data_IF_140499595346
#
_entry.id   IF_140499595346
#
_cell.length_a   1.000
_cell.length_b   1.000
_cell.length_c   1.000
_cell.angle_alpha   90.00
_cell.angle_beta   90.00
_cell.angle_gamma   90.00
#
_symmetry.space_group_name_H-M   'P 1'
#
loop_
_entity.id
_entity.type
_entity.pdbx_description
1 polymer ?
#
# COMPACT_ATOMS: atom_id res chain seq x y z
N UNK A 1 12.60 -15.37 12.32
CA UNK A 1 12.55 -14.01 11.61
C UNK A 1 13.16 -13.35 12.44
N UNK A 2 13.70 -12.46 12.02
CA UNK A 2 13.72 -11.05 12.62
C UNK A 2 12.72 -10.37 12.04
N UNK A 3 12.17 -9.17 13.20
CA UNK A 3 11.21 -7.94 13.31
C UNK A 3 11.88 -7.42 13.66
N UNK A 4 11.81 -5.62 13.03
CA UNK A 4 12.23 -4.90 13.19
C UNK A 4 10.97 -3.75 13.38
N UNK A 5 11.16 -3.02 14.55
CA UNK A 5 9.30 -2.47 15.29
C UNK A 5 9.74 -1.16 15.62
N UNK A 6 9.09 -0.63 15.03
CA UNK A 6 9.14 1.20 15.71
C UNK A 6 8.80 0.89 17.55
N UNK A 7 9.26 1.85 17.54
CA UNK A 7 8.61 2.17 19.82
C UNK A 7 7.79 2.79 19.90
N UNK A 8 7.50 4.33 19.01
CA UNK A 8 6.81 5.50 19.54
C UNK A 8 5.18 5.45 18.18
N UNK A 9 4.46 4.78 19.01
CA UNK A 9 3.15 4.85 17.90
C UNK A 9 2.78 3.27 17.70
N UNK A 10 4.19 2.02 18.02
CA UNK A 10 4.02 0.55 17.57
C UNK A 10 3.87 -0.22 18.74
N UNK A 11 4.47 0.03 19.81
CA UNK A 11 5.03 -0.48 21.23
C UNK A 11 4.68 0.22 22.16
N UNK A 12 4.60 1.62 22.32
CA UNK A 12 4.45 2.33 23.26
C UNK A 12 3.58 3.80 22.68
N UNK A 13 2.81 4.10 23.86
CA UNK A 13 1.84 5.19 22.93
C UNK A 13 1.98 6.70 23.34
N UNK A 14 3.47 6.59 23.04
CA UNK A 14 4.02 8.00 23.19
C UNK A 14 4.59 9.01 22.08
N UNK A 15 3.93 8.99 21.03
CA UNK A 15 3.54 9.49 19.62
C UNK A 15 3.19 11.13 19.88
N UNK A 16 2.47 11.35 21.58
CA UNK A 16 1.82 12.40 21.82
C UNK A 16 3.23 13.24 22.05
N UNK A 17 3.00 14.68 21.79
CA UNK A 17 3.89 15.98 22.05
C UNK A 17 4.38 16.01 23.46
N UNK A 18 3.93 15.81 24.54
CA UNK A 18 4.09 15.44 25.74
C UNK A 18 5.40 14.81 26.19
N UNK A 19 5.55 13.61 25.65
CA UNK A 19 7.03 12.80 25.49
C UNK A 19 8.39 13.40 24.97
N UNK A 20 7.89 14.29 24.51
CA UNK A 20 9.20 14.84 23.75
C UNK A 20 10.06 14.88 23.92
N UNK A 21 10.16 15.65 25.45
CA UNK A 21 11.24 16.21 26.22
C UNK A 21 11.90 14.57 26.54
N UNK A 22 11.57 13.67 26.84
CA UNK A 22 11.97 12.22 27.21
C UNK A 22 12.65 11.82 25.54
N UNK A 23 11.77 11.74 24.99
CA UNK A 23 11.95 11.47 23.35
C UNK A 23 13.52 11.48 22.54
N UNK A 24 13.64 13.60 23.31
CA UNK A 24 14.91 14.19 22.80
C UNK A 24 15.85 13.74 23.54
N UNK A 25 15.68 13.29 24.86
CA UNK A 25 17.02 13.17 25.77
C UNK A 25 17.34 13.98 26.80
N UNK A 26 16.40 15.28 26.62
CA UNK A 26 16.37 16.41 27.48
C UNK A 26 15.84 15.80 28.99
N UNK A 27 14.75 15.23 28.98
CA UNK A 27 14.31 14.66 30.28
C UNK A 27 14.51 12.78 30.78
N UNK A 28 14.94 12.73 31.85
CA UNK A 28 15.28 11.87 31.88
C UNK A 28 13.84 10.58 31.98
N UNK A 29 14.36 9.59 31.51
CA UNK A 29 13.29 8.52 31.07
C UNK A 29 12.52 7.98 32.32
N UNK A 30 11.20 7.75 32.33
CA UNK A 30 10.60 7.32 33.39
C UNK A 30 9.37 6.45 33.04
N UNK A 31 9.95 5.13 33.40
CA UNK A 31 9.25 3.57 32.96
C UNK A 31 7.99 3.62 33.36
N UNK A 32 7.09 3.73 34.48
CA UNK A 32 6.68 3.96 35.19
C UNK A 32 5.38 4.75 34.57
N UNK A 33 5.62 6.12 33.96
CA UNK A 33 4.81 6.91 33.22
C UNK A 33 4.64 6.38 31.52
N UNK A 34 5.45 5.89 31.02
CA UNK A 34 5.38 5.29 29.96
C UNK A 34 4.42 4.61 29.60
N UNK A 35 3.14 5.12 29.11
CA UNK A 35 2.08 4.13 28.42
C UNK A 35 2.42 3.02 27.33
N UNK A 36 2.19 1.79 27.68
CA UNK A 36 2.26 1.03 26.88
C UNK A 36 1.27 0.28 26.33
N UNK A 37 1.21 0.33 24.54
CA UNK A 37 -0.48 -0.61 24.22
C UNK A 37 -0.84 -1.85 25.19
N UNK A 38 -1.69 -2.05 24.77
CA UNK A 38 -2.48 -3.62 25.68
C UNK A 38 -1.75 -4.26 24.26
N UNK A 39 -1.06 -5.55 25.54
CA UNK A 39 -0.47 -6.31 24.39
C UNK A 39 0.83 -6.55 23.32
N UNK A 40 1.05 -5.27 23.63
CA UNK A 40 2.39 -5.19 23.47
C UNK A 40 3.58 -6.17 24.20
N UNK A 41 3.71 -6.52 25.62
CA UNK A 41 4.72 -6.99 25.75
C UNK A 41 4.52 -8.52 25.82
N UNK A 42 3.27 -8.65 25.49
CA UNK A 42 2.93 -10.11 25.37
C UNK A 42 3.18 -10.53 24.21
N UNK A 43 3.33 -9.69 23.38
CA UNK A 43 3.97 -10.17 21.54
C UNK A 43 4.86 -10.14 21.64
N UNK A 44 5.76 -9.32 21.71
CA UNK A 44 7.47 -9.02 21.95
C UNK A 44 7.84 -10.47 22.95
N UNK A 45 6.95 -10.90 23.95
CA UNK A 45 7.21 -12.58 24.64
C UNK A 45 7.21 -13.79 23.52
N UNK A 46 5.95 -13.72 22.97
CA UNK A 46 5.14 -14.64 22.37
C UNK A 46 5.93 -14.93 20.70
N UNK A 47 6.61 -13.47 20.45
CA UNK A 47 7.33 -13.67 19.42
C UNK A 47 8.91 -14.15 19.46
N UNK A 48 9.48 -13.89 20.92
CA UNK A 48 10.77 -14.40 21.23
C UNK A 48 10.31 -15.57 21.16
N UNK A 49 9.68 -16.12 21.90
CA UNK A 49 9.24 -17.81 22.10
C UNK A 49 8.63 -18.38 21.08
N UNK A 50 8.59 -17.79 19.64
CA UNK A 50 8.76 -18.66 18.65
C UNK A 50 10.03 -18.70 17.98
N UNK A 51 10.84 -18.04 18.65
CA UNK A 51 12.17 -17.93 17.99
C UNK A 51 13.11 -16.46 17.03
N UNK A 52 11.84 -15.73 16.96
CA UNK A 52 12.22 -14.60 15.85
C UNK A 52 13.09 -13.84 17.03
N UNK A 53 13.58 -13.16 16.09
CA UNK A 53 14.59 -11.84 16.95
C UNK A 53 13.96 -10.32 16.46
N UNK A 54 14.02 -10.17 17.89
CA UNK A 54 12.75 -8.76 17.88
C UNK A 54 14.35 -7.37 18.12
N UNK A 55 14.11 -6.38 17.27
CA UNK A 55 14.88 -5.18 17.63
C UNK A 55 13.98 -4.08 17.39
N UNK A 56 14.18 -3.30 18.75
CA UNK A 56 13.41 -1.98 18.53
C UNK A 56 14.57 -1.13 17.15
N UNK A 57 13.88 0.12 16.67
CA UNK A 57 14.32 0.69 15.65
C UNK A 57 13.82 2.27 15.65
N UNK A 58 13.90 3.26 16.61
CA UNK A 58 13.29 4.21 16.63
C UNK A 58 14.53 5.70 16.61
N UNK A 59 13.30 6.55 16.25
CA UNK A 59 14.50 7.70 16.00
C UNK A 59 14.71 8.03 17.41
N UNK A 60 14.42 8.18 18.26
CA UNK A 60 14.35 8.90 20.01
C UNK A 60 15.69 8.38 20.41
N UNK A 61 15.61 9.18 20.85
CA UNK A 61 17.60 9.42 21.60
C UNK A 61 17.83 8.45 22.67
N UNK A 62 19.01 7.68 22.99
CA UNK A 62 19.17 6.39 23.22
C UNK A 62 18.88 6.25 25.07
N UNK A 63 19.29 7.93 25.89
CA UNK A 63 18.75 7.01 27.35
C UNK A 63 17.13 7.12 27.22
N UNK A 64 16.59 7.16 26.34
CA UNK A 64 14.85 7.00 25.89
C UNK A 64 14.86 5.60 25.22
N UNK A 65 15.16 5.17 24.18
CA UNK A 65 14.88 3.93 23.81
C UNK A 65 15.64 2.75 24.21
N UNK A 66 17.47 3.03 24.80
CA UNK A 66 17.87 1.61 25.80
C UNK A 66 16.96 1.69 27.10
N UNK A 67 16.52 2.32 28.06
CA UNK A 67 15.69 1.61 28.97
C UNK A 67 14.37 1.60 28.68
N UNK A 68 13.39 1.76 27.63
CA UNK A 68 12.67 1.01 27.78
C UNK A 68 12.87 -0.41 27.27
N UNK A 69 13.84 -0.58 26.35
CA UNK A 69 13.90 -1.81 25.52
C UNK A 69 14.46 -3.09 26.56
N UNK A 70 15.53 -2.51 27.44
CA UNK A 70 15.88 -2.92 28.43
C UNK A 70 14.85 -3.41 29.52
N UNK A 71 14.00 -2.61 29.62
CA UNK A 71 13.29 -2.92 31.23
C UNK A 71 11.82 -2.94 31.10
N UNK A 72 11.30 -2.74 29.97
CA UNK A 72 9.93 -2.94 29.56
C UNK A 72 9.75 -4.26 28.46
N UNK A 73 11.02 -4.74 27.48
CA UNK A 73 10.62 -5.38 26.41
C UNK A 73 12.12 -6.44 26.27
N UNK A 74 12.89 -6.52 26.86
CA UNK A 74 14.09 -7.08 27.01
C UNK A 74 14.65 -7.97 25.97
N UNK A 75 14.27 -6.26 24.65
CA UNK A 75 15.20 -6.78 23.63
C UNK A 75 16.21 -6.12 22.83
N UNK A 76 16.60 -6.42 21.91
CA UNK A 76 17.88 -5.39 20.79
C UNK A 76 17.22 -4.39 20.31
N UNK A 77 18.21 -3.22 20.25
CA UNK A 77 17.35 -1.73 20.05
C UNK A 77 18.86 -0.91 18.96
N UNK A 78 17.96 -0.32 18.39
CA UNK A 78 19.01 0.81 17.46
C UNK A 78 18.23 1.74 17.48
N UNK A 79 18.74 3.06 18.13
CA UNK A 79 18.10 4.57 18.69
C UNK A 79 19.05 5.54 17.93
N UNK A 80 18.60 6.97 17.41
CA UNK A 80 18.53 7.82 16.78
C UNK A 80 18.70 7.39 15.50
N UNK A 81 17.60 6.22 14.85
CA UNK A 81 17.57 5.49 13.38
C UNK A 81 17.92 6.64 12.17
N UNK A 82 17.11 7.81 12.47
CA UNK A 82 17.34 8.88 11.39
C UNK A 82 15.80 8.25 10.26
N UNK A 83 15.16 7.41 10.75
CA UNK A 83 13.84 7.07 9.48
C UNK A 83 13.42 8.48 8.91
N UNK A 84 13.75 8.38 7.36
CA UNK A 84 13.59 7.19 6.64
C UNK A 84 15.27 6.48 5.75
N UNK A 85 16.25 7.39 6.71
CA UNK A 85 17.35 6.96 6.65
C UNK A 85 18.16 5.54 6.93
N UNK A 86 18.67 4.30 5.62
CA UNK A 86 18.91 3.36 6.03
C UNK A 86 20.30 2.86 6.80
N UNK A 87 21.20 3.91 6.65
CA UNK A 87 22.15 4.11 7.12
C UNK A 87 22.49 2.91 8.51
N UNK A 88 21.98 3.75 9.48
CA UNK A 88 22.33 3.58 10.86
C UNK A 88 21.71 1.73 11.47
N UNK A 89 20.34 1.95 10.34
CA UNK A 89 20.05 0.33 10.59
C UNK A 89 20.51 -0.70 9.77
N UNK A 90 21.44 -0.02 8.75
CA UNK A 90 22.29 -1.42 8.21
C UNK A 90 23.49 -1.34 8.92
N UNK A 91 23.90 -0.20 9.54
CA UNK A 91 25.33 -1.18 10.36
C UNK A 91 24.98 -1.89 11.33
N UNK A 92 24.16 -1.17 11.70
CA UNK A 92 23.20 -2.40 12.74
C UNK A 92 23.46 -3.84 12.21
N UNK A 93 22.50 -4.04 11.28
CA UNK A 93 22.46 -5.27 10.72
C UNK A 93 24.31 -6.12 10.02
N UNK A 94 24.71 -5.00 10.06
CA UNK A 94 25.91 -5.48 9.06
C UNK A 94 27.27 -6.08 9.92
N UNK A 95 26.98 -5.15 11.19
CA UNK A 95 27.89 -5.26 12.17
C UNK A 95 27.72 -6.80 13.16
N UNK A 96 26.18 -7.28 12.91
CA UNK A 96 26.02 -8.50 12.97
C UNK A 96 26.29 -9.80 12.75
N UNK A 97 26.80 -10.57 12.79
CA UNK A 97 27.42 -12.16 11.81
C UNK A 97 25.83 -12.96 11.17
N UNK A 98 24.89 -12.86 12.33
CA UNK A 98 23.96 -13.72 12.33
C UNK A 98 22.81 -13.03 11.40
N UNK A 99 22.74 -11.57 11.80
CA UNK A 99 21.52 -10.58 10.91
C UNK A 99 22.08 -10.43 9.76
N UNK A 100 23.57 -10.20 9.42
CA UNK A 100 24.22 -10.11 7.81
C UNK A 100 23.73 -11.30 7.41
N UNK A 101 24.00 -12.49 7.89
CA UNK A 101 23.50 -13.86 7.18
C UNK A 101 22.14 -13.90 6.73
N UNK A 102 21.30 -13.58 7.45
CA UNK A 102 19.91 -13.30 7.32
C UNK A 102 19.30 -12.55 6.37
N UNK A 103 19.84 -11.26 6.53
CA UNK A 103 19.14 -10.17 5.75
C UNK A 103 19.60 -10.48 4.04
N UNK A 104 20.64 -11.53 3.89
CA UNK A 104 20.54 -12.07 2.13
C UNK A 104 19.62 -12.39 1.45
N UNK A 105 18.43 -13.06 2.29
CA UNK A 105 17.41 -12.98 1.93
C UNK A 105 16.60 -12.09 3.06
N UNK A 106 15.92 -10.99 2.30
CA UNK A 106 15.33 -10.01 2.59
C UNK A 106 13.76 -10.41 3.52
N UNK A 107 13.91 -11.65 2.49
CA UNK A 107 12.51 -12.47 3.49
C UNK A 107 12.38 -12.73 4.99
N UNK A 108 13.72 -12.88 5.10
CA UNK A 108 14.27 -13.01 7.01
C UNK A 108 13.46 -11.96 7.62
N UNK A 109 12.81 -10.81 7.26
CA UNK A 109 12.96 -9.34 7.87
C UNK A 109 11.80 -9.10 7.31
N UNK A 110 11.06 -8.36 8.69
CA UNK A 110 9.70 -7.62 8.46
C UNK A 110 10.31 -6.06 9.35
N UNK A 111 9.41 -4.82 9.05
CA UNK A 111 9.65 -3.77 9.55
C UNK A 111 8.00 -3.47 10.03
N UNK A 112 7.93 -3.12 11.42
CA UNK A 112 6.26 -2.71 11.68
C UNK A 112 6.09 -1.42 12.26
N UNK A 113 5.48 -0.49 11.54
CA UNK A 113 5.64 0.45 12.14
C UNK A 113 4.15 1.27 11.97
N UNK A 114 3.91 2.60 12.56
CA UNK A 114 2.69 3.09 12.73
C UNK A 114 2.68 4.31 11.58
N UNK A 115 4.06 4.39 11.26
CA UNK A 115 4.00 6.39 10.42
C UNK A 115 4.83 5.81 8.74
N UNK A 116 4.41 6.36 7.96
CA UNK A 116 4.87 6.29 6.56
C UNK A 116 6.66 5.95 6.39
N UNK A 117 7.42 6.96 7.56
CA UNK A 117 8.63 6.55 7.69
C UNK A 117 9.43 5.35 7.72
N UNK A 118 8.92 4.42 8.72
CA UNK A 118 8.71 3.20 8.76
C UNK A 118 8.77 2.32 7.56
N UNK A 119 7.54 2.61 6.98
CA UNK A 119 7.25 1.87 6.01
C UNK A 119 8.20 2.32 4.92
N UNK A 120 8.83 3.63 4.45
CA UNK A 120 9.53 4.35 4.08
C UNK A 120 11.54 3.31 4.21
N UNK A 121 11.55 3.28 5.56
CA UNK A 121 12.72 3.19 5.70
C UNK A 121 12.65 0.93 5.73
N UNK A 122 11.92 0.65 5.85
CA UNK A 122 11.36 -0.97 4.96
C UNK A 122 11.53 -0.88 3.90
N UNK A 123 10.92 0.12 2.45
CA UNK A 123 10.77 -0.24 1.40
C UNK A 123 12.49 0.06 1.17
N UNK A 124 13.11 0.87 1.47
CA UNK A 124 14.70 1.21 1.08
C UNK A 124 15.20 0.39 1.62
N UNK A 125 15.30 -0.56 2.65
CA UNK A 125 15.88 -1.93 3.03
C UNK A 125 15.39 -3.00 1.96
N UNK A 126 14.29 -3.16 1.04
CA UNK A 126 13.73 -3.60 0.08
C UNK A 126 13.46 -5.01 1.18
N UNK A 127 12.44 -4.71 1.98
CA UNK A 127 12.19 -5.49 3.05
C UNK A 127 10.46 -5.70 3.23
N UNK A 128 9.69 -6.24 3.79
CA UNK A 128 8.10 -6.37 3.97
C UNK A 128 7.99 -5.28 5.06
N UNK A 129 6.98 -4.72 5.12
CA UNK A 129 6.28 -3.91 5.91
C UNK A 129 4.90 -4.07 6.48
N UNK A 130 4.61 -4.03 7.72
CA UNK A 130 3.44 -4.21 8.43
C UNK A 130 3.26 -2.43 8.79
N UNK A 131 1.89 -1.97 8.38
CA UNK A 131 1.74 -0.49 8.91
C UNK A 131 0.67 -1.24 10.45
N UNK A 132 0.77 -0.61 11.07
CA UNK A 132 -0.11 -0.47 12.36
C UNK A 132 -0.56 0.81 12.38
N UNK A 133 -2.21 0.54 13.28
CA UNK A 133 -3.53 1.68 13.08
C UNK A 133 -3.71 1.57 14.68
N UNK A 134 -2.74 1.57 15.52
CA UNK A 134 -2.59 1.24 16.80
C UNK A 134 -3.05 2.97 17.54
N UNK A 135 -2.04 3.64 17.04
CA UNK A 135 -2.38 5.27 17.75
C UNK A 135 -3.37 5.81 16.96
N UNK A 136 -3.60 6.56 17.83
CA UNK A 136 -4.84 7.69 17.19
C UNK A 136 -4.53 8.84 17.90
N UNK A 137 -3.97 9.77 16.46
CA UNK A 137 -3.30 10.79 16.68
C UNK A 137 -4.33 12.07 17.23
N UNK A 138 -4.08 12.59 18.47
CA UNK A 138 -4.73 13.53 18.77
C UNK A 138 -4.53 15.14 17.90
N UNK A 139 -3.14 15.20 17.54
CA UNK A 139 -2.75 16.51 16.76
C UNK A 139 -2.19 15.79 15.30
N UNK A 140 -2.28 16.30 13.96
CA UNK A 140 -1.69 16.16 13.03
C UNK A 140 -0.28 17.12 12.84
N UNK A 141 1.03 15.71 13.01
CA UNK A 141 2.01 16.04 12.86
C UNK A 141 2.66 15.93 11.23
N UNK A 142 3.00 16.95 10.64
CA UNK A 142 3.38 17.54 9.43
C UNK A 142 4.79 16.64 8.31
N UNK A 143 5.42 16.47 9.75
CA UNK A 143 7.04 16.06 9.30
C UNK A 143 6.52 14.43 9.15
N UNK A 144 6.03 13.90 10.36
CA UNK A 144 6.48 12.70 10.45
C UNK A 144 5.17 11.97 9.77
N UNK A 145 3.99 12.64 9.73
CA UNK A 145 2.88 12.31 9.05
C UNK A 145 2.33 11.33 9.89
N UNK A 146 2.18 11.90 11.46
CA UNK A 146 1.47 11.10 12.17
C UNK A 146 -0.28 11.89 12.49
N UNK A 147 -1.13 10.98 11.92
CA UNK A 147 -2.79 11.14 12.06
C UNK A 147 -2.82 11.55 10.54
N UNK A 148 -2.31 11.51 9.36
CA UNK A 148 -2.36 11.73 8.06
C UNK A 148 -2.69 10.02 7.51
N UNK A 149 -4.23 9.67 6.95
CA UNK A 149 -5.03 8.46 7.00
C UNK A 149 -4.28 7.55 5.53
N UNK A 150 -3.99 8.79 4.72
CA UNK A 150 -3.70 8.49 3.81
C UNK A 150 -2.30 8.19 3.00
N UNK A 151 -1.18 9.24 3.69
CA UNK A 151 0.32 9.09 3.39
C UNK A 151 0.74 7.58 3.68
N UNK A 152 0.78 7.03 4.75
CA UNK A 152 0.88 5.28 5.13
C UNK A 152 0.56 4.63 4.32
N UNK A 153 -0.71 4.66 4.25
CA UNK A 153 -1.15 3.77 2.56
C UNK A 153 -0.48 4.17 1.28
N UNK A 154 -0.21 5.14 0.71
CA UNK A 154 0.13 5.53 -0.36
C UNK A 154 1.66 4.89 -0.32
N UNK A 155 2.67 5.48 0.97
CA UNK A 155 3.54 4.60 0.88
C UNK A 155 3.98 3.20 0.58
N UNK A 156 2.48 2.32 0.59
CA UNK A 156 2.74 0.79 0.12
C UNK A 156 3.38 -0.10 0.86
N UNK A 157 2.61 -0.44 2.34
CA UNK A 157 2.70 -1.07 3.16
C UNK A 157 2.72 -2.53 2.53
N UNK A 158 3.41 -3.50 2.80
CA UNK A 158 2.95 -5.39 2.35
C UNK A 158 1.89 -5.40 3.06
N UNK A 159 1.59 -5.23 3.98
CA UNK A 159 0.61 -5.72 5.21
C UNK A 159 -0.16 -4.56 6.15
N UNK A 160 -1.21 -4.59 6.16
CA UNK A 160 -1.89 -3.81 7.55
C UNK A 160 -2.60 -4.80 8.53
N UNK A 161 -2.39 -3.94 9.67
CA UNK A 161 -3.05 -4.35 11.07
C UNK A 161 -3.52 -3.30 11.70
N UNK A 162 -4.32 -3.96 13.03
CA UNK A 162 -4.70 -3.09 13.49
C UNK A 162 -5.04 -3.63 14.88
N UNK A 163 -4.18 -4.89 15.07
CA UNK A 163 -4.17 -5.35 16.79
C UNK A 163 -2.78 -6.02 16.48
N UNK A 164 -1.66 -6.71 17.69
CA UNK A 164 -1.11 -7.64 17.36
C UNK A 164 -1.61 -9.23 17.31
N UNK A 165 -2.43 -9.55 16.83
CA UNK A 165 -2.94 -10.74 16.88
C UNK A 165 -3.00 -10.50 15.15
N UNK A 166 -3.28 -9.70 14.77
CA UNK A 166 -3.15 -9.44 13.22
C UNK A 166 -1.87 -9.41 12.84
N UNK A 167 -0.76 -9.01 13.08
CA UNK A 167 1.18 -8.88 12.68
C UNK A 167 1.03 -10.34 13.39
N UNK A 168 0.74 -11.11 14.25
CA UNK A 168 1.35 -12.52 14.78
C UNK A 168 0.92 -13.69 13.66
N UNK A 169 -0.50 -13.60 13.21
CA UNK A 169 -1.22 -13.90 11.66
C UNK A 169 -0.43 -13.70 10.31
N UNK A 170 0.19 -12.09 10.53
CA UNK A 170 0.83 -11.88 9.27
C UNK A 170 2.44 -12.41 8.71
N UNK A 171 3.02 -12.60 10.23
CA UNK A 171 3.80 -13.21 10.40
C UNK A 171 4.27 -14.62 10.25
N UNK A 172 3.36 -15.19 10.39
CA UNK A 172 2.86 -16.65 10.53
C UNK A 172 2.75 -17.37 9.25
N UNK A 173 1.70 -16.31 8.36
CA UNK A 173 1.26 -16.75 7.29
C UNK A 173 1.23 -15.47 6.61
N UNK A 174 2.36 -15.11 5.89
CA UNK A 174 2.78 -14.01 5.16
C UNK A 174 1.89 -14.03 4.10
N UNK A 175 2.10 -15.44 3.05
CA UNK A 175 1.87 -14.96 1.84
C UNK A 175 -0.15 -15.03 1.81
N UNK A 176 -0.48 -15.63 2.67
CA UNK A 176 -2.32 -15.23 2.69
C UNK A 176 -2.86 -14.53 3.71
N UNK A 177 -1.62 -13.04 3.99
CA UNK A 177 -1.75 -12.02 4.14
C UNK A 177 -1.53 -10.87 2.86
N UNK A 178 -0.76 -11.14 2.38
CA UNK A 178 -0.69 -10.26 1.06
C UNK A 178 -2.11 -9.69 0.52
N UNK A 179 -2.11 -8.87 -0.10
CA UNK A 179 -3.26 -8.39 -0.73
C UNK A 179 -3.87 -9.32 -2.33
N UNK A 180 -5.34 -9.23 -1.88
CA UNK A 180 -5.75 -10.81 -2.91
C UNK A 180 -4.74 -10.80 -4.06
N UNK A 181 -4.75 -9.79 -5.19
CA UNK A 181 -4.35 -9.96 -6.21
C UNK A 181 -2.51 -10.34 -6.10
N UNK A 182 -1.73 -9.96 -5.28
CA UNK A 182 -0.68 -9.71 -4.90
C UNK A 182 -0.25 -11.61 -3.98
N UNK A 183 -1.24 -12.39 -3.38
CA UNK A 183 -1.46 -13.42 -3.03
C UNK A 183 -1.77 -14.24 -4.03
N UNK A 184 -2.70 -14.19 -4.85
CA UNK A 184 -3.17 -15.22 -5.99
C UNK A 184 -1.78 -15.00 -7.18
N UNK A 185 -0.63 -14.25 -7.52
CA UNK A 185 0.86 -14.38 -7.98
C UNK A 185 1.64 -15.35 -7.13
N UNK A 186 1.00 -15.28 -6.02
CA UNK A 186 1.86 -16.20 -5.05
C UNK A 186 1.26 -17.89 -4.76
N UNK A 187 0.00 -17.94 -6.18
CA UNK A 187 -0.40 -19.29 -6.09
C UNK A 187 -0.90 -19.66 -4.41
N UNK A 188 -1.16 -18.38 -3.84
CA UNK A 188 -2.40 -18.62 -2.19
C UNK A 188 -3.23 -17.58 -2.67
N UNK A 189 -4.56 -17.90 -1.57
CA UNK A 189 -5.78 -17.02 -1.54
C UNK A 189 -5.68 -16.13 -0.30
N UNK A 190 -5.92 -15.02 -0.66
CA UNK A 190 -6.49 -13.81 0.13
C UNK A 190 -7.43 -12.52 0.09
N UNK A 191 -8.28 -12.40 0.69
CA UNK A 191 -9.25 -11.45 0.91
C UNK A 191 -8.75 -10.15 0.87
N UNK A 192 -7.46 -9.91 1.46
CA UNK A 192 -7.22 -8.59 1.96
C UNK A 192 -7.19 -7.50 0.48
N UNK A 193 -7.95 -6.20 1.16
CA UNK A 193 -7.32 -5.25 0.19
C UNK A 193 -7.47 -4.07 1.19
N UNK A 194 -6.42 -3.00 -0.05
CA UNK A 194 -6.26 -1.10 0.48
C UNK A 194 -7.75 -0.84 0.98
N UNK A 195 -8.49 -0.03 1.97
CA UNK A 195 -9.24 0.63 2.33
C UNK A 195 -9.03 1.89 2.51
N UNK A 196 -8.82 2.56 1.23
CA UNK A 196 -8.48 3.87 0.92
C UNK A 196 -9.62 5.11 1.19
N UNK A 197 -10.64 4.75 1.15
CA UNK A 197 -11.91 5.62 1.92
C UNK A 197 -12.84 4.81 1.97
N UNK A 198 -13.51 5.67 3.25
CA UNK A 198 -14.96 5.25 3.11
C UNK A 198 -15.43 6.33 3.89
N UNK A 199 -17.24 7.07 3.01
CA UNK A 199 -17.58 7.99 2.98
C UNK A 199 -18.90 7.23 3.08
N UNK A 200 -19.49 8.16 4.61
CA UNK A 200 -21.21 7.69 4.80
C UNK A 200 -21.97 8.94 4.44
N UNK A 201 -23.44 8.77 3.53
CA UNK A 201 -24.07 9.68 3.35
C UNK A 201 -25.59 9.10 3.90
N UNK A 202 -26.25 10.20 4.05
CA UNK A 202 -27.31 10.00 4.44
C UNK A 202 -28.49 8.41 3.65
N UNK A 203 -28.35 8.22 2.39
CA UNK A 203 -28.65 7.43 1.92
C UNK A 203 -27.10 6.12 1.33
N UNK A 204 -26.97 5.85 1.91
CA UNK A 204 -25.84 4.70 1.43
C UNK A 204 -24.35 5.50 2.49
N UNK A 205 -23.14 4.18 1.18
CA UNK A 205 -21.99 5.25 1.48
C UNK A 205 -21.51 4.74 -0.03
N UNK A 206 -20.13 5.09 0.09
CA UNK A 206 -19.03 5.34 -0.99
C UNK A 206 -17.55 4.84 -0.56
N UNK A 207 -16.87 3.35 -1.11
CA UNK A 207 -15.83 2.72 -0.13
C UNK A 207 -15.15 2.77 -1.48
N UNK A 208 -13.68 3.17 -1.48
CA UNK A 208 -12.29 2.84 -2.05
C UNK A 208 -11.77 1.50 -1.59
N UNK A 209 -11.49 0.70 -2.61
CA UNK A 209 -10.45 -0.74 -1.99
C UNK A 209 -9.53 -0.84 -3.33
N UNK A 210 -8.15 -1.27 -2.64
CA UNK A 210 -7.18 -1.63 -3.93
C UNK A 210 -6.68 -3.07 -3.69
N UNK A 211 -6.48 -3.69 -4.67
CA UNK A 211 -6.37 -5.52 -4.15
C UNK A 211 -4.93 -5.62 -4.61
N UNK A 212 -4.22 -4.65 -5.25
CA UNK A 212 -2.00 -4.72 -5.41
C UNK A 212 -1.71 -3.37 -5.52
N UNK A 213 -0.61 -3.63 -4.92
CA UNK A 213 0.31 -2.39 -4.85
C UNK A 213 1.05 -1.97 -6.34
N UNK A 214 1.27 -1.08 -7.02
CA UNK A 214 2.38 -0.57 -8.08
C UNK A 214 3.08 0.07 -7.87
N UNK A 215 4.01 -0.66 -7.70
CA UNK A 215 5.65 0.44 -6.75
C UNK A 215 5.81 1.22 -8.03
N UNK A 216 6.67 2.29 -7.48
CA UNK A 216 7.67 3.43 -8.08
C UNK A 216 8.34 3.39 -6.98
N UNK A 217 9.76 3.41 -7.28
CA UNK A 217 11.06 2.92 -6.96
C UNK A 217 11.37 1.51 -5.87
N UNK A 218 11.96 1.70 -4.90
CA UNK A 218 12.16 0.15 -4.23
C UNK A 218 10.64 -0.06 -3.09
N UNK A 219 10.81 -1.24 -3.61
CA UNK A 219 9.68 -1.90 -2.81
C UNK A 219 10.23 -3.29 -2.35
N UNK A 220 9.32 -4.15 -1.39
CA UNK A 220 9.56 -5.84 -1.69
C UNK A 220 9.35 -6.49 -2.93
N UNK A 221 9.36 -7.86 -2.82
CA UNK A 221 9.19 -8.76 -4.07
C UNK A 221 7.82 -8.90 -4.40
N UNK A 222 6.82 -8.25 -3.35
CA UNK A 222 5.02 -9.19 -3.45
C UNK A 222 4.42 -7.57 -4.29
N UNK A 223 5.13 -6.34 -4.61
CA UNK A 223 4.46 -5.46 -5.30
C UNK A 223 4.69 -5.87 -6.86
N UNK A 224 3.99 -5.35 -7.44
CA UNK A 224 3.65 -5.88 -8.62
C UNK A 224 3.59 -4.94 -10.10
N UNK A 225 3.59 -4.20 -9.93
CA UNK A 225 4.10 -3.13 -11.30
C UNK A 225 4.65 -3.80 -12.16
N UNK A 226 5.56 -4.92 -12.38
CA UNK A 226 5.27 -5.29 -13.72
C UNK A 226 4.22 -6.19 -14.22
N UNK A 227 3.11 -6.70 -12.82
CA UNK A 227 1.63 -6.90 -13.52
C UNK A 227 1.07 -6.38 -14.36
N UNK A 228 0.76 -4.83 -13.02
CA UNK A 228 0.17 -3.45 -13.85
C UNK A 228 0.67 -3.81 -15.22
N UNK A 229 1.79 -3.62 -15.95
CA UNK A 229 2.27 -3.54 -17.15
C UNK A 229 1.78 -4.65 -17.94
N UNK A 230 1.98 -5.59 -17.69
CA UNK A 230 1.39 -6.54 -18.55
C UNK A 230 0.14 -6.60 -18.58
N UNK A 231 -0.97 -6.19 -18.04
CA UNK A 231 -2.56 -5.85 -18.18
C UNK A 231 -2.30 -4.59 -19.57
N UNK A 232 -1.36 -4.13 -19.77
CA UNK A 232 -1.62 -2.97 -20.88
C UNK A 232 -0.50 -4.15 -21.97
N UNK A 233 0.13 -5.03 -22.19
CA UNK A 233 0.75 -6.16 -22.93
C UNK A 233 -0.33 -6.63 -24.35
N UNK A 234 0.06 -6.58 -25.37
CA UNK A 234 -0.74 -6.97 -26.33
C UNK A 234 -0.96 -8.26 -26.16
N UNK A 235 0.17 -9.39 -25.99
CA UNK A 235 0.53 -10.45 -26.12
C UNK A 235 0.91 -11.37 -24.70
N UNK A 236 -0.02 -10.49 -23.52
CA UNK A 236 -0.34 -10.99 -22.42
C UNK A 236 -0.79 -12.65 -22.60
N UNK A 237 -0.54 -13.48 -21.45
CA UNK A 237 -1.13 -15.04 -21.34
C UNK A 237 -2.65 -14.93 -20.98
N UNK A 238 -3.24 -15.66 -21.35
CA UNK A 238 -4.67 -16.23 -20.57
C UNK A 238 -4.54 -16.49 -19.11
N UNK A 239 -3.29 -17.66 -19.03
CA UNK A 239 -2.94 -18.12 -17.33
C UNK A 239 -2.74 -16.50 -16.68
N UNK A 240 -2.22 -15.55 -17.16
CA UNK A 240 -1.81 -14.32 -16.45
C UNK A 240 -3.31 -13.65 -16.09
N UNK A 241 -4.01 -13.64 -17.11
CA UNK A 241 -5.54 -13.21 -17.10
C UNK A 241 -6.18 -14.22 -15.60
N UNK A 242 -6.01 -14.96 -15.97
CA UNK A 242 -6.95 -16.08 -15.17
C UNK A 242 -5.90 -15.74 -13.23
N UNK A 243 -5.30 -15.53 -13.45
CA UNK A 243 -4.31 -15.75 -12.54
C UNK A 243 -4.85 -14.24 -11.13
N UNK A 244 -5.06 -12.90 -12.50
CA UNK A 244 -5.60 -11.93 -12.24
C UNK A 244 -7.05 -11.54 -11.97
N UNK A 245 -7.75 -12.30 -12.44
CA UNK A 245 -8.91 -12.97 -12.08
C UNK A 245 -9.59 -13.47 -10.90
N UNK A 246 -8.53 -14.92 -10.43
CA UNK A 246 -8.36 -15.36 -9.17
C UNK A 246 -8.48 -14.44 -7.76
N UNK A 247 -7.48 -13.53 -8.20
CA UNK A 247 -7.59 -12.29 -6.82
C UNK A 247 -8.82 -11.54 -7.21
N UNK A 248 -9.04 -11.44 -7.92
CA UNK A 248 -10.33 -10.63 -7.92
C UNK A 248 -11.34 -11.45 -7.46
N UNK A 249 -11.32 -12.57 -8.09
CA UNK A 249 -13.03 -13.46 -7.47
C UNK A 249 -12.40 -13.68 -5.77
N UNK A 250 -11.38 -13.79 -5.34
CA UNK A 250 -10.86 -14.20 -3.89
C UNK A 250 -11.52 -13.04 -2.74
N UNK A 251 -11.25 -11.86 -3.41
CA UNK A 251 -11.97 -10.62 -2.52
C UNK A 251 -13.71 -10.60 -3.12
N UNK A 252 -14.01 -10.40 -4.31
CA UNK A 252 -15.21 -10.12 -4.11
C UNK A 252 -16.28 -11.52 -4.13
N UNK A 253 -15.70 -12.41 -4.08
CA UNK A 253 -16.40 -13.61 -3.29
C UNK A 253 -16.86 -13.02 -1.71
N UNK A 254 -15.79 -12.33 -0.58
CA UNK A 254 -16.48 -11.82 0.30
C UNK A 254 -17.67 -10.95 0.71
N UNK A 255 -17.29 -9.89 -0.26
CA UNK A 255 -17.88 -8.65 -0.70
C UNK A 255 -19.46 -8.93 -1.42
N UNK A 256 -19.77 -10.22 -2.08
CA UNK A 256 -21.51 -11.10 -2.55
C UNK A 256 -21.56 -11.68 -1.02
N UNK A 257 -21.03 -12.08 -0.28
CA UNK A 257 -21.22 -12.96 0.74
C UNK A 257 -21.71 -12.20 2.07
N UNK A 258 -21.61 -10.72 1.82
CA UNK A 258 -22.30 -9.77 2.86
C UNK A 258 -23.36 -9.23 2.83
N UNK A 259 -24.12 -10.41 3.84
CA UNK A 259 -25.75 -10.24 3.76
C UNK A 259 -26.17 -8.76 4.65
N UNK A 260 -25.04 -7.63 4.31
CA UNK A 260 -25.35 -6.26 5.21
C UNK A 260 -25.97 -5.50 3.75
N UNK A 261 -25.46 -5.72 2.58
CA UNK A 261 -26.07 -5.19 1.49
C UNK A 261 -26.38 -5.74 0.08
N UNK A 262 -27.24 -5.71 -0.73
CA UNK A 262 -27.27 -6.39 -2.00
C UNK A 262 -27.10 -5.24 -2.75
N UNK A 263 -26.29 -6.07 -4.04
CA UNK A 263 -25.77 -5.45 -4.82
C UNK A 263 -26.70 -5.58 -6.19
N UNK A 264 -26.87 -5.17 -6.69
CA UNK A 264 -27.68 -4.75 -7.83
C UNK A 264 -26.92 -4.99 -9.41
N UNK A 265 -25.70 -4.43 -9.56
CA UNK A 265 -25.07 -4.46 -10.87
C UNK A 265 -23.76 -3.98 -10.11
N UNK A 266 -22.92 -4.74 -11.20
CA UNK A 266 -21.17 -5.20 -11.38
C UNK A 266 -20.97 -4.59 -12.65
N UNK A 267 -20.12 -3.61 -12.84
CA UNK A 267 -19.51 -2.94 -13.53
C UNK A 267 -18.04 -2.77 -13.67
N UNK A 268 -17.67 -2.21 -15.05
CA UNK A 268 -16.60 -1.78 -14.94
C UNK A 268 -15.64 -0.28 -15.64
N UNK A 269 -14.87 0.05 -15.48
CA UNK A 269 -14.29 1.66 -16.04
C UNK A 269 -13.85 0.82 -17.70
N UNK A 270 -14.72 1.35 -18.81
CA UNK A 270 -14.43 1.34 -20.12
C UNK A 270 -13.01 1.79 -20.44
N UNK A 271 -12.42 0.93 -20.92
CA UNK A 271 -11.04 1.60 -22.13
C UNK A 271 -11.49 2.47 -22.80
N UNK A 272 -10.44 3.53 -23.20
CA UNK A 272 -10.45 4.88 -24.15
C UNK A 272 -10.56 4.09 -25.87
N UNK A 273 -11.01 4.78 -26.64
CA UNK A 273 -10.80 4.16 -28.23
C UNK A 273 -9.00 3.41 -28.44
N UNK A 274 -8.61 4.34 -27.78
CA UNK A 274 -6.84 4.65 -28.17
C UNK A 274 -5.91 3.76 -27.20
N UNK A 275 -6.78 2.88 -26.15
CA UNK A 275 -6.22 2.14 -25.42
C UNK A 275 -5.45 0.82 -25.92
N UNK A 276 -4.69 0.76 -25.68
CA UNK A 276 -3.80 -0.85 -26.11
C UNK A 276 -3.47 -1.73 -25.21
N UNK A 277 -4.30 -2.89 -25.13
CA UNK A 277 -4.94 -3.59 -26.13
C UNK A 277 -6.40 -3.05 -26.11
N UNK A 278 -7.24 -3.18 -27.25
CA UNK A 278 -8.39 -2.46 -27.09
C UNK A 278 -9.14 -3.83 -26.01
N UNK A 279 -10.55 -3.11 -25.23
CA UNK A 279 -11.02 -3.79 -24.36
C UNK A 279 -10.56 -4.65 -23.41
N UNK A 280 -9.33 -4.13 -22.89
CA UNK A 280 -8.60 -4.55 -21.89
C UNK A 280 -9.31 -4.72 -20.38
N UNK A 281 -10.16 -4.21 -19.61
CA UNK A 281 -11.18 -3.91 -18.83
C UNK A 281 -12.11 -4.90 -19.25
N UNK A 282 -12.51 -5.59 -20.19
CA UNK A 282 -13.65 -5.66 -20.46
C UNK A 282 -13.01 -7.26 -20.34
N UNK A 283 -12.31 -7.41 -20.93
CA UNK A 283 -11.45 -9.15 -20.79
C UNK A 283 -11.59 -9.25 -19.53
N UNK A 284 -10.73 -8.72 -18.81
CA UNK A 284 -10.35 -8.62 -17.08
C UNK A 284 -11.88 -8.84 -16.17
N UNK A 285 -12.88 -7.75 -17.11
CA UNK A 285 -13.75 -8.00 -16.24
C UNK A 285 -15.21 -9.61 -16.90
N UNK A 286 -14.92 -10.36 -17.86
CA UNK A 286 -15.79 -10.97 -17.99
C UNK A 286 -15.17 -12.16 -17.39
N UNK A 287 -14.02 -12.41 -16.85
CA UNK A 287 -13.32 -13.62 -15.86
C UNK A 287 -13.80 -13.40 -14.56
N UNK A 288 -14.27 -12.38 -14.49
CA UNK A 288 -14.83 -11.88 -12.99
C UNK A 288 -15.93 -13.00 -12.46
N UNK A 289 -15.63 -14.16 -11.66
CA UNK A 289 -17.38 -14.56 -11.52
C UNK A 289 -17.74 -14.23 -10.01
N UNK A 290 -19.09 -14.37 -10.87
CA UNK A 290 -20.33 -12.93 -10.10
C UNK A 290 -21.69 -13.76 -10.16
N UNK A 291 -22.35 -13.84 -8.90
CA UNK A 291 -24.13 -13.39 -9.52
C UNK A 291 -24.15 -12.27 -9.55
N UNK A 292 -24.13 -11.08 -9.47
CA UNK A 292 -24.39 -9.58 -9.44
C UNK A 292 -24.32 -9.40 -11.13
N UNK A 293 -25.29 -8.65 -11.49
CA UNK A 293 -25.98 -8.13 -13.34
C UNK A 293 -24.69 -7.85 -13.84
N UNK A 294 -23.92 -8.16 -14.55
CA UNK A 294 -22.73 -7.42 -15.20
C UNK A 294 -23.70 -6.58 -16.12
N UNK A 295 -23.39 -5.04 -15.65
CA UNK A 295 -23.73 -4.18 -17.07
C UNK A 295 -22.61 -3.41 -17.31
N UNK A 296 -22.35 -2.86 -18.61
CA UNK A 296 -21.66 -1.57 -18.80
C UNK A 296 -22.36 -0.17 -18.69
N UNK A 297 -21.55 0.68 -17.66
CA UNK A 297 -22.44 1.70 -17.31
C UNK A 297 -21.31 2.98 -17.74
N UNK A 298 -20.07 2.86 -17.78
CA UNK A 298 -19.32 3.76 -18.68
C UNK A 298 -18.85 3.78 -20.04
N UNK A 299 -18.87 4.92 -20.69
CA UNK A 299 -18.29 5.07 -22.03
C UNK A 299 -17.32 6.39 -21.97
N UNK A 300 -16.33 6.22 -22.78
CA UNK A 300 -15.46 7.00 -23.19
C UNK A 300 -15.70 7.75 -24.15
N UNK A 301 -16.01 9.09 -24.98
CA UNK A 301 -16.21 9.43 -25.99
C UNK A 301 -15.04 9.31 -26.75
N UNK A 302 -15.17 9.24 -28.31
CA UNK A 302 -14.50 8.97 -29.20
C UNK A 302 -13.39 10.01 -29.70
N UNK A 303 -13.48 11.21 -29.10
CA UNK A 303 -13.17 12.35 -29.89
C UNK A 303 -11.95 12.79 -28.17
N UNK A 304 -11.40 12.43 -27.67
CA UNK A 304 -10.95 12.15 -26.59
C UNK A 304 -9.42 12.73 -26.81
N UNK A 305 -9.34 14.24 -26.92
CA UNK A 305 -7.55 15.04 -26.97
C UNK A 305 -6.92 14.85 -25.89
N UNK A 306 -5.72 14.29 -26.26
CA UNK A 306 -4.63 14.90 -25.33
C UNK A 306 -4.81 13.34 -23.90
N UNK A 307 -3.97 13.68 -22.89
CA UNK A 307 -3.90 12.66 -21.75
C UNK A 307 -4.47 13.45 -20.53
N UNK A 308 -4.74 12.29 -19.43
CA UNK A 308 -5.27 12.81 -18.19
C UNK A 308 -3.83 12.89 -17.09
N UNK A 309 -3.00 12.24 -17.85
CA UNK A 309 -1.35 12.13 -17.00
C UNK A 309 -0.48 13.35 -17.27
N UNK A 310 -0.79 14.68 -18.42
CA UNK A 310 -0.55 15.08 -18.61
C UNK A 310 -1.54 16.55 -18.04
N UNK A 311 -2.33 16.80 -17.29
CA UNK A 311 -3.17 16.61 -16.48
C UNK A 311 -2.24 17.82 -15.01
N UNK A 312 -1.98 19.17 -14.84
CA UNK A 312 -0.96 19.45 -13.52
C UNK A 312 -1.69 18.67 -12.32
N UNK A 313 -2.85 19.23 -11.79
CA UNK A 313 -3.60 18.80 -10.67
C UNK A 313 -5.07 18.17 -10.65
N UNK A 314 -5.34 17.83 -9.41
CA UNK A 314 -6.48 16.44 -8.87
C UNK A 314 -7.86 17.21 -9.93
N UNK A 315 -8.14 18.51 -9.70
CA UNK A 315 -8.96 19.84 -10.10
C UNK A 315 -9.02 19.32 -12.00
N UNK A 316 -8.05 19.83 -12.47
CA UNK A 316 -8.00 19.48 -13.84
C UNK A 316 -7.87 18.29 -14.33
N UNK A 317 -7.56 16.80 -13.68
CA UNK A 317 -7.82 15.84 -13.54
C UNK A 317 -9.50 15.11 -13.95
N UNK A 318 -10.44 16.11 -12.72
CA UNK A 318 -11.88 15.51 -12.60
C UNK A 318 -12.24 15.95 -13.78
N UNK A 319 -11.85 17.19 -14.51
CA UNK A 319 -12.67 17.93 -15.30
C UNK A 319 -12.48 17.34 -16.76
N UNK A 320 -11.28 16.59 -16.29
CA UNK A 320 -11.22 15.95 -17.77
C UNK A 320 -11.68 14.91 -17.88
N UNK A 321 -12.03 14.24 -17.01
CA UNK A 321 -12.72 12.91 -16.62
C UNK A 321 -13.91 13.21 -17.28
N UNK A 322 -15.10 14.56 -16.38
CA UNK A 322 -16.23 14.52 -16.54
C UNK A 322 -16.65 14.87 -17.82
N UNK A 323 -15.55 15.51 -19.40
CA UNK A 323 -15.66 16.02 -20.08
C UNK A 323 -15.77 14.73 -20.83
N UNK A 324 -15.07 13.67 -20.80
CA UNK A 324 -14.98 12.83 -21.71
C UNK A 324 -15.28 10.95 -21.10
N UNK A 325 -15.73 11.20 -20.29
CA UNK A 325 -16.49 9.98 -19.61
C UNK A 325 -17.49 9.83 -18.73
N UNK A 326 -18.51 9.27 -19.33
CA UNK A 326 -20.23 9.54 -19.02
C UNK A 326 -20.81 8.34 -19.04
N UNK A 327 -21.46 8.26 -17.46
CA UNK A 327 -22.41 7.40 -17.40
C UNK A 327 -23.93 6.86 -18.45
N UNK A 328 -23.86 6.14 -19.04
CA UNK A 328 -24.89 5.89 -19.72
C UNK A 328 -25.98 5.57 -19.20
N UNK A 329 -27.21 5.71 -19.36
CA UNK A 329 -28.60 5.60 -19.39
C UNK A 329 -29.36 4.19 -19.71
N UNK A 330 -28.86 3.28 -19.41
CA UNK A 330 -29.10 2.25 -19.83
C UNK A 330 -30.24 1.49 -19.11
N UNK A 331 -30.08 1.71 -17.80
CA UNK A 331 -30.24 0.95 -16.96
C UNK A 331 -30.64 2.11 -15.43
N UNK A 332 -31.75 1.56 -14.64
CA UNK A 332 -31.96 2.49 -13.54
C UNK A 332 -31.21 2.20 -12.23
N UNK A 333 -30.64 3.48 -11.95
CA UNK A 333 -29.69 3.43 -11.34
C UNK A 333 -30.09 3.87 -9.48
N UNK A 334 -31.37 4.64 -9.94
CA UNK A 334 -31.95 5.22 -8.55
C UNK A 334 -32.00 4.16 -7.19
N UNK A 335 -31.95 5.16 -6.49
CA UNK A 335 -31.80 3.59 -4.90
C UNK A 335 -30.57 2.69 -5.12
N UNK A 336 -30.01 2.35 -6.20
CA UNK A 336 -29.20 1.33 -6.67
C UNK A 336 -27.71 0.75 -5.67
N UNK A 337 -27.03 -0.55 -5.81
CA UNK A 337 -26.13 -0.62 -4.93
C UNK A 337 -24.96 -1.34 -6.07
N UNK A 338 -23.80 -0.43 -6.42
CA UNK A 338 -23.07 -0.85 -7.77
C UNK A 338 -21.58 -1.27 -6.83
N UNK A 339 -20.94 -1.94 -7.38
CA UNK A 339 -19.60 -2.47 -7.73
C UNK A 339 -19.33 -1.78 -8.73
N UNK A 340 -17.77 -1.12 -8.74
CA UNK A 340 -17.24 -0.73 -10.14
C UNK A 340 -15.61 -1.30 -10.30
N UNK A 341 -15.23 -1.84 -11.13
CA UNK A 341 -13.80 -2.64 -11.51
C UNK A 341 -13.10 -1.32 -12.53
N UNK A 342 -11.93 -1.02 -11.72
CA UNK A 342 -10.50 -0.18 -12.54
C UNK A 342 -9.69 -0.72 -12.30
N UNK A 343 -8.85 -0.25 -13.39
CA UNK A 343 -7.27 -0.70 -13.55
C UNK A 343 -6.41 0.03 -12.62
N UNK A 344 -6.54 1.00 -12.25
CA UNK A 344 -5.68 1.91 -11.31
C UNK A 344 -6.30 2.66 -10.64
N UNK A 345 -6.05 2.80 -9.03
CA UNK A 345 -5.83 4.29 -8.28
C UNK A 345 -4.84 5.00 -8.23
N UNK A 346 -4.66 5.88 -8.69
CA UNK A 346 -3.24 7.16 -8.67
C UNK A 346 -4.08 8.11 -8.16
N UNK A 347 -3.99 9.11 -8.80
CA UNK A 347 -4.98 10.55 -7.72
C UNK A 347 -6.05 10.22 -7.70
N UNK A 348 -6.86 8.92 -7.22
CA UNK A 348 -8.23 9.26 -7.12
C UNK A 348 -9.16 9.40 -8.00
N UNK A 349 -8.78 10.49 -9.12
CA UNK A 349 -9.97 11.42 -9.51
C UNK A 349 -10.77 11.02 -10.36
N UNK A 350 -10.67 9.52 -11.16
CA UNK A 350 -11.63 8.79 -12.27
C UNK A 350 -12.24 8.02 -10.68
N UNK A 351 -11.73 7.92 -9.67
CA UNK A 351 -13.12 7.05 -8.59
C UNK A 351 -13.78 8.05 -8.36
N UNK A 352 -13.85 9.30 -7.84
CA UNK A 352 -14.29 9.88 -7.33
C UNK A 352 -15.17 11.02 -8.14
N UNK A 353 -14.94 11.03 -9.65
CA UNK A 353 -15.60 11.46 -10.45
C UNK A 353 -16.71 10.34 -11.24
N UNK A 354 -16.28 9.27 -11.19
CA UNK A 354 -17.51 8.19 -11.42
C UNK A 354 -18.44 8.31 -9.79
N UNK A 355 -17.79 8.15 -8.96
CA UNK A 355 -18.79 8.29 -8.11
C UNK A 355 -19.89 9.45 -7.86
N UNK A 356 -19.23 10.64 -8.42
CA UNK A 356 -20.09 12.08 -8.40
C UNK A 356 -20.92 11.42 -9.12
N UNK A 357 -21.15 11.18 -10.85
CA UNK A 357 -21.88 10.95 -11.91
C UNK A 357 -23.11 9.90 -10.85
N UNK A 358 -22.26 8.64 -10.42
CA UNK A 358 -23.76 7.61 -10.03
C UNK A 358 -24.31 7.71 -9.25
N UNK A 359 -23.56 9.25 -7.87
CA UNK A 359 -24.88 9.76 -6.92
C UNK A 359 -25.86 10.48 -7.23
N UNK A 360 -24.77 11.61 -8.43
CA UNK A 360 -26.29 12.42 -9.08
C UNK A 360 -27.24 11.69 -9.80
N UNK A 361 -27.58 10.19 -9.95
CA UNK A 361 -28.47 9.49 -10.77
C UNK A 361 -28.63 9.09 -9.44
N UNK A 362 -28.76 8.94 -8.31
CA UNK A 362 -29.64 8.02 -7.52
C UNK A 362 -29.01 7.26 -6.72
N UNK A 363 -27.94 6.35 -6.38
CA UNK A 363 -26.92 5.45 -6.99
C UNK A 363 -26.98 5.57 -5.05
N UNK A 364 -26.64 4.09 -4.07
CA UNK A 364 -27.17 4.57 -3.02
C UNK A 364 -25.61 4.02 -2.31
N UNK A 365 -25.27 3.08 -2.89
CA UNK A 365 -24.12 2.37 -2.13
C UNK A 365 -23.29 2.05 -3.30
N UNK A 366 -22.03 2.41 -3.14
CA UNK A 366 -20.94 2.91 -4.21
C UNK A 366 -19.69 1.66 -3.70
N UNK A 367 -19.13 0.40 -4.03
CA UNK A 367 -17.95 0.19 -4.13
C UNK A 367 -17.39 0.14 -5.51
N UNK A 368 -15.82 1.05 -5.21
CA UNK A 368 -15.21 0.89 -6.23
C UNK A 368 -13.71 0.22 -5.91
N UNK A 369 -13.51 -0.92 -6.84
CA UNK A 369 -12.29 -1.51 -6.94
C UNK A 369 -11.16 -1.18 -8.00
N UNK A 370 -9.98 -0.83 -7.46
CA UNK A 370 -8.77 -0.73 -7.69
C UNK A 370 -8.05 -1.88 -8.09
N UNK A 371 -7.99 -2.34 -9.54
CA UNK A 371 -6.73 -3.91 -9.36
C UNK A 371 -5.47 -3.48 -8.72
N UNK A 372 -4.94 -2.61 -9.00
CA UNK A 372 -3.51 -1.64 -8.54
C UNK A 372 -3.93 -0.21 -8.01
N UNK A 373 -2.88 -0.10 -7.05
CA UNK A 373 -2.86 1.43 -6.68
C UNK A 373 -1.38 2.21 -6.53
N UNK A 374 -1.61 3.18 -7.12
CA UNK A 374 0.32 3.83 -7.40
C UNK A 374 0.80 4.16 -5.95
N UNK A 375 1.93 3.07 -5.43
CA UNK A 375 2.66 3.32 -4.39
C UNK A 375 3.58 5.22 -4.02
N UNK A 376 4.01 5.99 -3.35
CA UNK A 376 4.69 7.03 -3.43
C UNK A 376 6.12 6.73 -3.98
N UNK A 377 7.05 7.64 -4.46
CA UNK A 377 8.25 6.83 -5.29
C UNK A 377 9.05 6.98 -4.02
N UNK A 378 10.41 6.18 -4.30
CA UNK A 378 11.21 5.90 -3.57
C UNK A 378 12.58 6.13 -3.90
N UNK A 379 13.62 6.91 -3.78
CA UNK A 379 14.95 7.13 -4.63
C UNK A 379 15.83 6.60 -3.57
N UNK A 380 16.22 5.34 -3.49
CA UNK A 380 17.14 4.44 -2.68
C UNK A 380 18.42 4.83 -3.17
N UNK A 381 18.90 5.13 -4.29
CA UNK A 381 19.93 4.90 -5.19
C UNK A 381 20.07 6.51 -5.95
N UNK A 382 22.18 6.58 -5.58
CA UNK A 382 22.59 7.84 -6.20
C UNK A 382 23.00 7.59 -8.08
N UNK A 383 23.21 8.29 -8.96
CA UNK A 383 23.93 7.86 -10.43
C UNK A 383 25.05 7.66 -9.55
N UNK A 384 25.85 6.38 -9.69
CA UNK A 384 27.64 6.88 -10.22
C UNK A 384 28.16 7.24 -10.71
N UNK A 385 27.71 8.01 -11.71
CA UNK A 385 28.03 9.19 -12.88
C UNK A 385 27.95 10.35 -13.09
N UNK A 386 26.78 11.02 -11.81
CA UNK A 386 26.44 12.23 -12.24
C UNK A 386 25.73 12.43 -10.97
N UNK A 387 25.39 11.79 -9.55
CA UNK A 387 24.92 11.59 -8.72
C UNK A 387 23.54 12.01 -8.58
N UNK A 388 23.13 12.21 -9.44
CA UNK A 388 21.51 12.31 -9.71
C UNK A 388 20.69 10.95 -9.10
N UNK A 389 19.82 11.62 -8.37
CA UNK A 389 18.64 10.54 -8.12
C UNK A 389 18.27 9.30 -9.30
N UNK A 390 18.46 8.16 -8.93
CA UNK A 390 17.74 7.08 -9.91
C UNK A 390 16.23 7.02 -9.39
N UNK A 391 15.63 6.51 -10.69
CA UNK A 391 14.29 5.83 -10.81
C UNK A 391 14.48 4.45 -11.07
N UNK A 392 13.39 3.38 -10.25
CA UNK A 392 13.28 2.18 -10.57
C UNK A 392 12.08 2.32 -12.03
N UNK A 393 12.86 1.70 -13.10
CA UNK A 393 12.01 1.79 -14.44
C UNK A 393 11.40 -0.04 -14.56
N UNK A 394 10.36 -0.14 -15.43
CA UNK A 394 10.55 -1.20 -15.50
C UNK A 394 9.97 -1.82 -17.28
N UNK A 395 10.97 -2.83 -17.59
CA UNK A 395 10.57 -3.08 -19.06
C UNK A 395 9.55 -3.31 -19.37
N UNK A 396 8.45 -3.03 -20.36
CA UNK A 396 7.37 -3.29 -20.21
C UNK A 396 7.02 -5.25 -20.70
N UNK A 397 7.83 -5.36 -22.16
CA UNK A 397 7.89 -6.56 -22.09
C UNK A 397 8.28 -8.02 -21.83
N UNK A 398 8.55 -7.49 -20.41
CA UNK A 398 9.45 -9.02 -19.59
C UNK A 398 9.71 -8.57 -17.92
N UNK A 399 9.06 -7.57 -18.12
CA UNK A 399 8.96 -6.88 -17.01
C UNK A 399 10.50 -6.42 -15.93
N UNK A 400 11.12 -6.49 -16.56
CA UNK A 400 13.68 -6.57 -15.49
C UNK A 400 12.81 -5.55 -14.74
N UNK A 401 13.95 -4.90 -13.94
CA UNK A 401 13.99 -3.54 -13.24
C UNK A 401 15.36 -3.19 -13.72
N UNK A 402 15.60 -1.91 -13.87
CA UNK A 402 16.59 -1.43 -13.92
C UNK A 402 16.20 0.08 -13.29
N UNK A 403 17.59 0.31 -12.50
CA UNK A 403 17.51 1.79 -12.31
C UNK A 403 18.23 2.59 -13.57
N UNK A 404 17.38 3.65 -13.48
CA UNK A 404 17.62 4.56 -14.48
C UNK A 404 17.78 6.31 -13.86
N UNK A 405 19.18 6.52 -14.09
CA UNK A 405 19.62 8.10 -14.37
C UNK A 405 18.71 8.67 -15.38
N UNK A 406 17.75 9.79 -15.01
CA UNK A 406 17.13 10.97 -15.69
C UNK A 406 17.36 11.13 -17.12
N UNK A 407 17.10 11.07 -17.96
CA UNK A 407 17.82 12.07 -19.17
C UNK A 407 17.85 13.01 -19.31
N UNK A 408 17.06 13.82 -19.07
CA UNK A 408 16.91 14.83 -18.66
C UNK A 408 17.36 16.18 -17.24
N UNK A 409 17.69 15.35 -16.57
CA UNK A 409 18.47 15.94 -15.21
C UNK A 409 19.46 15.38 -14.82
N UNK A 410 20.08 14.35 -15.47
CA UNK A 410 21.31 13.18 -15.46
C UNK A 410 21.58 12.99 -16.44
N UNK A 411 22.49 11.87 -16.83
CA UNK A 411 23.42 10.99 -17.70
C UNK A 411 22.68 10.24 -18.17
N UNK A 412 21.51 9.40 -18.23
CA UNK A 412 20.86 8.33 -18.88
C UNK A 412 21.29 7.01 -18.49
N UNK A 413 22.03 6.86 -17.15
CA UNK A 413 22.97 5.58 -16.90
C UNK A 413 21.65 4.80 -16.69
N UNK A 414 21.53 3.12 -17.60
CA UNK A 414 20.72 2.16 -17.10
C UNK A 414 21.73 1.29 -16.50
N UNK A 415 21.19 0.89 -14.84
CA UNK A 415 21.69 -0.16 -14.46
C UNK A 415 21.04 -1.32 -13.93
N UNK A 416 20.97 -2.90 -14.74
CA UNK A 416 19.94 -3.81 -13.95
C UNK A 416 19.68 -4.15 -12.66
N UNK A 417 18.38 -4.28 -12.00
CA UNK A 417 18.52 -4.63 -10.82
C UNK A 417 18.73 -6.04 -10.91
N UNK A 418 19.49 -7.03 -10.27
CA UNK A 418 19.28 -8.39 -9.65
C UNK A 418 18.60 -8.81 -9.12
#
# INVERSE_FOLDING_TARGET
MVLLIDLDGTLTNTAHPQFKGMKDGVEDTVIASIPVFKGAVEFINHQKSLGNKIIIVSDSHPKYVQKIATELFQCDFVFLADKPNTERTLDYINANIILRELYIDRDNFIFIGDSFLDIELGRRLNIRTIFTEFYIASVIEERDGIGQSWKPLKMGPTYYAKSYDDINTIVANPLENLLAIESAFQKKNSIKAVPFKYIKYQNGFTAFRCLARQEDGECDKYSRADKYYQIDNPNRSFDFLKTLATGINNYFNVVENQKQFSWDYLTYVSDKKTTTPPNKMKEIFDLVESSIPKVKLFEWRDDVEGSLRNRPDYTSRRTFINKYLFTLDTVDLEGKSIIIIDDQFTSSATAYEIATQLRSKGVKNILFIALFYLILPIHSKTCPRCNSNMRISIRKEDGVKFYNCPYNTGCGLSIRIS
#
